data_IF_475813284067
#
_entry.id   IF_475813284067
#
_cell.length_a   1.000
_cell.length_b   1.000
_cell.length_c   1.000
_cell.angle_alpha   90.00
_cell.angle_beta   90.00
_cell.angle_gamma   90.00
#
_symmetry.space_group_name_H-M   'P 1'
#
loop_
_entity.id
_entity.type
_entity.pdbx_description
1 polymer ?
#
# COMPACT_ATOMS: atom_id res chain seq x y z
N UNK A 1 -46.92 9.56 43.50
CA UNK A 1 -47.12 10.25 42.60
C UNK A 1 -45.94 11.40 43.28
N UNK A 2 -44.99 12.47 42.57
CA UNK A 2 -44.74 12.72 40.99
C UNK A 2 -43.59 12.19 41.13
N UNK A 3 -41.98 12.47 40.31
CA UNK A 3 -42.36 12.21 38.42
C UNK A 3 -41.07 12.08 38.20
N UNK A 4 -40.68 12.20 36.70
CA UNK A 4 -39.33 11.51 36.08
C UNK A 4 -38.45 12.71 35.85
N UNK A 5 -37.11 12.34 35.39
CA UNK A 5 -36.47 12.80 34.25
C UNK A 5 -34.84 12.44 33.97
N UNK A 6 -34.65 11.84 32.99
CA UNK A 6 -33.57 11.16 32.52
C UNK A 6 -32.40 11.28 32.68
N UNK A 7 -31.30 10.45 32.92
CA UNK A 7 -30.04 10.79 32.60
C UNK A 7 -29.73 9.34 31.93
N UNK A 8 -29.89 8.79 31.01
CA UNK A 8 -29.95 8.23 29.95
C UNK A 8 -28.32 9.23 29.53
N UNK A 9 -27.36 8.80 29.98
CA UNK A 9 -25.84 9.09 29.78
C UNK A 9 -25.43 8.29 29.02
N UNK A 10 -25.35 8.12 28.00
CA UNK A 10 -24.23 7.55 26.64
C UNK A 10 -23.10 6.59 27.47
N UNK A 11 -23.99 5.63 27.43
CA UNK A 11 -22.35 4.27 27.35
C UNK A 11 -21.64 4.27 25.86
N UNK A 12 -20.86 5.57 25.95
CA UNK A 12 -19.13 5.59 24.93
C UNK A 12 -18.89 4.40 25.35
N UNK A 13 -18.84 3.03 24.93
CA UNK A 13 -18.05 1.90 24.80
C UNK A 13 -16.63 2.82 24.14
N UNK A 14 -15.97 2.07 25.24
CA UNK A 14 -14.19 2.56 24.60
C UNK A 14 -13.95 1.23 23.71
N UNK A 15 -13.38 2.07 22.77
CA UNK A 15 -13.15 0.88 21.39
C UNK A 15 -11.67 0.93 21.92
N UNK A 16 -11.34 -0.27 21.91
CA UNK A 16 -9.66 -0.53 22.52
C UNK A 16 -8.77 0.61 21.70
N UNK A 17 -7.98 1.43 22.79
CA UNK A 17 -6.47 2.08 22.01
C UNK A 17 -5.65 1.47 21.93
N UNK A 18 -5.79 -0.06 20.87
CA UNK A 18 -4.63 -1.16 20.13
C UNK A 18 -4.96 -1.25 18.49
N UNK A 19 -5.78 -0.16 18.08
CA UNK A 19 -5.83 -0.41 17.06
C UNK A 19 -5.01 -0.33 15.94
N UNK A 20 -4.32 -1.30 14.64
CA UNK A 20 -3.71 -1.24 13.62
C UNK A 20 -3.81 0.61 12.77
N UNK A 21 -4.97 1.47 13.44
CA UNK A 21 -5.39 2.67 13.06
C UNK A 21 -4.22 3.21 13.83
N UNK A 22 -4.15 3.26 15.04
CA UNK A 22 -2.92 3.86 16.18
C UNK A 22 -1.40 3.67 16.09
N UNK A 23 -1.55 2.82 15.44
CA UNK A 23 0.31 2.26 14.54
C UNK A 23 0.23 3.01 13.38
N UNK A 24 -0.60 3.28 12.33
CA UNK A 24 -0.70 4.19 11.48
C UNK A 24 -0.27 5.63 11.88
N UNK A 25 -1.09 5.88 12.97
CA UNK A 25 -1.25 7.14 12.95
C UNK A 25 0.46 7.81 13.72
N UNK A 26 1.24 6.63 14.44
CA UNK A 26 2.30 7.11 14.88
C UNK A 26 3.77 6.94 13.88
N UNK A 27 3.09 6.49 12.75
CA UNK A 27 4.56 5.80 11.44
C UNK A 27 4.61 6.98 10.80
N UNK A 28 5.66 7.46 10.42
CA UNK A 28 6.34 8.50 9.62
C UNK A 28 5.51 8.54 8.31
N UNK A 29 5.29 10.06 7.72
CA UNK A 29 4.43 10.09 6.46
C UNK A 29 4.98 9.00 5.27
N UNK A 30 5.60 9.30 5.13
CA UNK A 30 6.55 7.80 4.35
C UNK A 30 6.21 6.48 4.46
N UNK A 31 5.78 6.43 5.15
CA UNK A 31 5.43 4.70 6.31
C UNK A 31 3.85 4.86 5.47
N UNK A 32 2.89 5.86 5.70
CA UNK A 32 1.72 5.87 5.34
C UNK A 32 1.24 5.90 4.35
N UNK A 33 2.35 6.54 3.10
CA UNK A 33 2.15 6.25 1.67
C UNK A 33 2.64 5.27 1.39
N UNK A 34 3.20 3.84 2.10
CA UNK A 34 3.75 2.61 1.65
C UNK A 34 2.85 1.90 1.86
N UNK A 35 2.05 1.74 3.41
CA UNK A 35 0.81 0.96 3.78
C UNK A 35 -0.19 1.48 2.75
N UNK A 36 -0.70 2.88 2.39
CA UNK A 36 -2.03 3.29 1.75
C UNK A 36 -1.63 2.55 0.31
N UNK A 37 -0.06 2.47 -0.33
CA UNK A 37 -0.21 1.97 -1.71
C UNK A 37 -0.85 0.49 -1.84
N UNK A 38 0.48 -0.35 -0.51
CA UNK A 38 0.23 -1.82 -0.61
C UNK A 38 -1.42 -2.28 -0.21
N UNK A 39 -2.48 -1.10 0.35
CA UNK A 39 -3.69 -0.81 0.91
C UNK A 39 -4.67 -1.59 -1.04
N UNK A 40 -4.14 -0.38 -1.46
CA UNK A 40 -4.64 0.02 -2.93
C UNK A 40 -4.38 -1.26 -3.73
N UNK A 41 -2.99 -1.77 -3.77
CA UNK A 41 -2.96 -3.22 -4.75
C UNK A 41 -3.32 -4.00 -4.24
N UNK A 42 -3.27 -4.34 -2.76
CA UNK A 42 -4.59 -5.29 -2.27
C UNK A 42 -5.82 -5.27 -2.78
N UNK A 43 -6.71 -4.29 -2.65
CA UNK A 43 -8.18 -4.05 -3.01
C UNK A 43 -8.10 -3.74 -4.55
N UNK A 44 -7.33 -3.51 -5.38
CA UNK A 44 -7.18 -3.61 -6.74
C UNK A 44 -7.36 -4.90 -7.00
N UNK A 45 -6.51 -5.64 -6.89
CA UNK A 45 -5.78 -7.53 -6.69
C UNK A 45 -7.30 -7.82 -6.60
N UNK A 46 -7.98 -8.08 -5.18
CA UNK A 46 -9.24 -8.60 -5.03
C UNK A 46 -10.39 -8.45 -6.03
N UNK A 47 -10.39 -7.26 -6.12
CA UNK A 47 -11.91 -6.68 -7.30
C UNK A 47 -11.58 -7.61 -8.69
N UNK A 48 -10.07 -7.16 -9.26
CA UNK A 48 -9.64 -8.03 -10.83
C UNK A 48 -10.02 -9.25 -10.52
N UNK A 49 -9.59 -10.28 -9.19
CA UNK A 49 -9.41 -11.49 -9.26
C UNK A 49 -11.05 -11.89 -9.35
N UNK A 50 -11.99 -11.14 -8.81
CA UNK A 50 -13.04 -11.63 -8.82
C UNK A 50 -14.01 -11.38 -9.58
N UNK A 51 -13.39 -10.02 -10.36
CA UNK A 51 -13.87 -9.55 -11.34
C UNK A 51 -13.91 -10.40 -12.83
N UNK A 52 -12.69 -10.98 -13.18
CA UNK A 52 -11.98 -12.11 -13.79
C UNK A 52 -12.82 -13.37 -13.85
N UNK A 53 -12.93 -13.89 -12.47
CA UNK A 53 -13.96 -14.58 -12.48
C UNK A 53 -15.61 -14.83 -12.85
N UNK A 54 -16.14 -13.75 -12.63
CA UNK A 54 -17.53 -13.26 -13.30
C UNK A 54 -17.44 -13.37 -14.99
N UNK A 55 -16.73 -12.69 -15.46
CA UNK A 55 -16.84 -11.99 -16.43
C UNK A 55 -15.99 -13.10 -17.45
N UNK A 56 -15.01 -14.03 -17.42
CA UNK A 56 -14.40 -14.86 -18.28
C UNK A 56 -14.91 -16.60 -17.43
N UNK A 57 -15.66 -16.50 -16.73
CA UNK A 57 -16.11 -17.57 -15.92
C UNK A 57 -14.88 -18.78 -15.82
N UNK A 58 -13.62 -18.36 -14.96
CA UNK A 58 -12.65 -19.15 -14.58
C UNK A 58 -12.86 -18.99 -13.26
N UNK A 59 -12.11 -20.55 -12.79
CA UNK A 59 -12.28 -20.27 -11.42
C UNK A 59 -10.84 -19.58 -10.97
N UNK A 60 -11.29 -19.34 -9.29
CA UNK A 60 -10.83 -18.45 -8.57
C UNK A 60 -9.50 -18.48 -8.66
N UNK A 61 -8.53 -19.59 -8.65
CA UNK A 61 -7.05 -19.50 -8.47
C UNK A 61 -6.51 -19.40 -10.20
N UNK A 62 -7.30 -19.58 -11.57
CA UNK A 62 -6.93 -19.25 -12.46
C UNK A 62 -6.67 -17.47 -12.78
N UNK A 63 -8.16 -16.79 -12.28
CA UNK A 63 -8.05 -15.58 -12.35
C UNK A 63 -7.10 -14.88 -11.12
N UNK A 64 -6.87 -15.50 -9.78
CA UNK A 64 -5.80 -14.64 -8.82
C UNK A 64 -4.25 -15.15 -9.68
N UNK A 65 -4.05 -16.18 -10.41
CA UNK A 65 -2.94 -16.17 -11.60
C UNK A 65 -2.76 -15.48 -12.11
N UNK A 66 -3.56 -14.84 -13.25
CA UNK A 66 -3.80 -13.81 -14.25
C UNK A 66 -3.54 -12.80 -14.00
N UNK A 67 -4.13 -12.63 -12.77
CA UNK A 67 -4.16 -10.97 -12.14
C UNK A 67 -3.10 -10.92 -11.66
N UNK A 68 -2.19 -11.84 -11.10
CA UNK A 68 -0.73 -11.58 -10.73
C UNK A 68 -0.16 -11.50 -11.56
N UNK A 69 0.23 -12.13 -12.56
CA UNK A 69 0.92 -12.46 -13.87
C UNK A 69 0.64 -10.90 -14.94
N UNK A 70 -0.56 -10.23 -14.94
CA UNK A 70 -0.62 -8.73 -14.97
C UNK A 70 -0.23 -8.01 -14.36
N UNK A 71 -0.38 -8.04 -13.09
CA UNK A 71 -0.13 -6.65 -12.04
C UNK A 71 1.37 -6.89 -11.67
N UNK A 72 2.19 -8.02 -11.78
CA UNK A 72 3.40 -8.22 -11.46
C UNK A 72 4.11 -7.69 -13.33
N UNK A 73 3.67 -7.56 -14.01
CA UNK A 73 4.25 -7.22 -15.91
C UNK A 73 5.20 -8.42 -16.08
N UNK A 74 4.63 -10.03 -16.10
CA UNK A 74 5.09 -11.13 -16.30
C UNK A 74 4.60 -11.33 -17.01
N UNK A 75 3.29 -11.45 -17.47
CA UNK A 75 2.72 -11.50 -18.39
C UNK A 75 2.63 -12.61 -19.40
N UNK A 76 2.53 -14.20 -18.48
CA UNK A 76 3.32 -15.30 -19.31
C UNK A 76 2.49 -15.54 -20.59
N UNK A 77 1.19 -14.95 -20.76
CA UNK A 77 0.24 -15.32 -22.11
C UNK A 77 -0.91 -16.28 -22.23
N UNK A 78 -0.28 -17.54 -21.09
CA UNK A 78 -0.94 -18.98 -21.40
C UNK A 78 -2.53 -18.76 -20.90
N UNK A 79 -2.44 -17.30 -19.65
CA UNK A 79 -4.03 -17.56 -19.71
C UNK A 79 -4.20 -16.50 -20.40
N UNK A 80 -5.10 -16.02 -21.10
CA UNK A 80 -5.55 -14.64 -21.71
C UNK A 80 -7.40 -14.45 -21.90
N UNK A 81 -8.42 -13.27 -21.21
CA UNK A 81 -9.21 -13.16 -21.48
C UNK A 81 -9.73 -13.41 -23.02
N UNK A 82 -10.69 -14.25 -23.36
CA UNK A 82 -11.55 -14.46 -24.28
C UNK A 82 -12.61 -13.44 -24.89
N UNK A 83 -13.39 -13.17 -23.61
CA UNK A 83 -14.32 -11.95 -23.64
C UNK A 83 -14.09 -10.65 -23.98
N UNK A 84 -15.02 -9.55 -24.99
CA UNK A 84 -14.44 -8.20 -24.79
C UNK A 84 -14.73 -7.85 -23.78
N UNK A 85 -15.13 -7.97 -22.51
CA UNK A 85 -15.04 -6.97 -21.66
C UNK A 85 -14.07 -7.49 -21.14
N UNK A 86 -13.65 -8.65 -20.82
CA UNK A 86 -12.75 -9.15 -20.01
C UNK A 86 -10.99 -8.88 -20.76
N UNK A 87 -11.10 -8.39 -22.09
CA UNK A 87 -9.66 -7.83 -22.91
C UNK A 87 -10.01 -6.31 -22.44
N UNK A 88 -11.56 -5.85 -22.23
CA UNK A 88 -11.19 -4.37 -22.07
C UNK A 88 -10.87 -3.93 -20.34
N UNK A 89 -11.25 -4.79 -19.80
CA UNK A 89 -10.87 -5.12 -18.38
C UNK A 89 -9.53 -5.01 -17.76
N UNK A 90 -9.00 -5.52 -18.72
CA UNK A 90 -7.25 -5.81 -18.75
C UNK A 90 -6.58 -5.03 -19.53
N UNK A 91 -7.08 -4.29 -20.23
CA UNK A 91 -6.49 -2.73 -20.32
C UNK A 91 -6.31 -1.67 -19.40
N UNK A 92 -7.92 -1.70 -18.71
CA UNK A 92 -7.46 -0.79 -17.74
C UNK A 92 -6.72 -1.15 -16.22
N UNK A 93 -7.36 -2.55 -16.07
CA UNK A 93 -5.85 -3.20 -15.05
C UNK A 93 -4.15 -3.38 -15.29
N UNK A 94 -3.78 -3.32 -16.65
CA UNK A 94 -2.56 -2.87 -16.94
C UNK A 94 -2.55 -1.49 -16.34
N UNK A 95 -3.11 -0.44 -17.16
CA UNK A 95 -2.59 1.05 -16.64
C UNK A 95 -2.91 1.27 -15.23
N UNK A 96 -3.28 0.46 -14.55
CA UNK A 96 -3.41 0.86 -12.81
C UNK A 96 -2.23 0.19 -11.99
N UNK A 97 -2.24 -1.07 -12.85
CA UNK A 97 -1.10 -2.06 -12.41
C UNK A 97 0.33 -1.57 -12.26
N UNK A 98 0.46 -1.07 -13.57
CA UNK A 98 1.94 0.05 -13.93
C UNK A 98 2.04 1.07 -12.90
N UNK A 99 1.33 1.54 -12.97
CA UNK A 99 1.34 3.07 -11.88
C UNK A 99 1.34 2.84 -10.38
N UNK A 100 0.33 1.75 -9.95
CA UNK A 100 0.87 1.17 -8.94
C UNK A 100 1.96 0.48 -8.17
N UNK A 101 2.54 0.21 -9.37
CA UNK A 101 3.74 -0.88 -9.17
C UNK A 101 4.84 0.61 -9.31
N UNK A 102 5.02 1.13 -10.13
CA UNK A 102 6.03 2.52 -10.44
C UNK A 102 5.61 3.64 -9.08
N UNK A 103 4.25 3.17 -8.28
CA UNK A 103 4.36 3.99 -7.14
C UNK A 103 4.92 3.73 -5.68
N UNK A 104 4.85 2.43 -5.72
CA UNK A 104 5.78 1.49 -4.97
C UNK A 104 6.97 1.82 -4.78
N UNK A 105 7.64 1.74 -5.99
CA UNK A 105 8.91 1.48 -6.01
C UNK A 105 9.88 2.81 -5.76
N UNK A 106 8.50 3.82 -6.52
CA UNK A 106 9.36 5.78 -6.07
C UNK A 106 9.36 6.11 -4.33
N UNK A 107 7.87 4.89 -4.03
CA UNK A 107 8.13 5.59 -2.10
C UNK A 107 9.31 4.75 -1.67
N UNK A 108 9.90 3.01 -1.77
CA UNK A 108 10.97 2.72 -1.16
C UNK A 108 12.22 3.43 -1.90
N UNK A 109 12.39 4.11 -2.71
CA UNK A 109 13.52 4.79 -3.17
C UNK A 109 13.82 6.01 -2.56
N UNK A 110 12.39 6.71 -1.85
CA UNK A 110 11.99 7.71 -1.01
C UNK A 110 12.81 7.36 0.15
N UNK A 111 12.83 6.26 0.59
CA UNK A 111 12.59 5.58 1.94
C UNK A 111 14.43 5.12 2.03
N UNK A 112 14.63 4.47 0.75
CA UNK A 112 16.68 4.40 0.46
C UNK A 112 17.23 5.88 0.61
N UNK A 113 16.75 6.96 -0.02
CA UNK A 113 17.31 8.40 -0.27
C UNK A 113 17.32 8.98 1.27
N UNK A 114 16.54 8.73 2.37
CA UNK A 114 16.66 9.00 3.45
C UNK A 114 17.45 8.42 3.99
N UNK A 115 17.51 6.75 4.22
CA UNK A 115 19.09 6.56 4.67
C UNK A 115 20.22 6.47 4.35
N UNK A 116 20.51 7.09 3.25
CA UNK A 116 21.63 7.16 2.65
C UNK A 116 21.96 8.81 2.44
N UNK A 117 20.84 9.53 3.10
CA UNK A 117 21.50 10.72 3.42
C UNK A 117 21.57 10.67 4.78
N UNK A 118 21.18 10.57 5.59
CA UNK A 118 21.37 10.21 6.91
C UNK A 118 22.82 9.70 7.53
N UNK A 119 23.08 8.54 6.71
CA UNK A 119 24.61 8.32 7.11
C UNK A 119 25.56 9.06 6.36
N UNK A 120 25.24 9.75 5.03
CA UNK A 120 26.21 10.68 4.74
C UNK A 120 26.51 12.04 5.37
N UNK A 121 25.19 12.53 6.56
CA UNK A 121 25.42 13.93 7.04
C UNK A 121 26.25 13.32 8.48
N UNK A 122 26.35 12.15 8.63
CA UNK A 122 27.07 11.27 10.27
C UNK A 122 28.52 11.32 9.68
N UNK A 123 28.63 10.98 8.91
CA UNK A 123 29.97 10.77 8.05
C UNK A 123 30.78 12.17 7.91
N UNK A 124 29.83 12.96 7.24
CA UNK A 124 30.21 14.42 7.06
C UNK A 124 30.42 15.30 8.55
N UNK A 125 29.91 15.20 9.42
CA UNK A 125 29.67 15.44 10.66
C UNK A 125 30.46 14.94 11.02
N UNK A 126 31.48 13.55 11.55
CA UNK A 126 32.92 12.94 11.70
C UNK A 126 34.14 13.60 11.28
N UNK A 127 33.77 13.71 9.76
CA UNK A 127 35.19 14.54 9.23
C UNK A 127 35.49 16.04 9.67
N UNK A 128 34.03 16.75 9.63
CA UNK A 128 35.08 18.15 10.41
C UNK A 128 34.70 18.19 11.66
N UNK A 129 34.73 17.43 12.38
CA UNK A 129 34.75 17.06 13.92
C UNK A 129 36.45 16.78 14.09
N UNK A 130 37.24 16.38 12.81
CA UNK A 130 38.32 15.39 12.90
C UNK A 130 39.50 16.62 12.29
N UNK A 131 38.52 17.07 11.26
CA UNK A 131 39.51 18.74 10.54
C UNK A 131 39.71 19.92 11.44
N UNK A 132 38.86 19.89 12.21
CA UNK A 132 38.70 20.71 13.86
C UNK A 132 39.82 20.54 14.94
N UNK A 133 39.88 19.21 15.12
CA UNK A 133 41.12 18.54 15.71
C UNK A 133 42.34 18.51 15.25
N UNK A 134 42.46 18.50 14.10
CA UNK A 134 43.93 18.54 13.44
C UNK A 134 44.31 19.89 13.31
N UNK A 135 43.87 21.20 13.81
CA UNK A 135 43.73 22.82 13.09
C UNK A 135 44.30 23.30 14.75
N UNK A 136 44.67 22.47 15.52
CA UNK A 136 44.78 22.89 16.69
C UNK A 136 46.32 22.18 17.55
#
# INVERSE_FOLDING_TARGET
>A
MPRKKGAEKEAAVTVPEGGFVDVLAHMSETRKKLYFAIFLVVIVFIIGAYAYEKVEGWNLVTAVYFMSSTMTTVGYGDVTPQTETGRILTIFFMWIGVSLGLYLLYTISEFREKEVDDHLKRLMGRLDTQRKKIRL
#
